data_IF_288142920987
#
_entry.id   IF_288142920987
#
_cell.length_a   1.000
_cell.length_b   1.000
_cell.length_c   1.000
_cell.angle_alpha   90.00
_cell.angle_beta   90.00
_cell.angle_gamma   90.00
#
_symmetry.space_group_name_H-M   'P 1'
#
loop_
_entity.id
_entity.type
_entity.pdbx_description
1 polymer ?
#
# COMPACT_ATOMS: atom_id res chain seq x y z
N UNK A 1 26.77 52.63 2.71
CA UNK A 1 25.90 53.65 2.36
C UNK A 1 24.41 53.26 3.25
N UNK A 2 23.81 54.06 3.66
CA UNK A 2 22.17 53.81 4.35
C UNK A 2 21.40 53.92 3.20
N UNK A 3 20.49 53.07 3.18
CA UNK A 3 18.87 53.32 2.59
C UNK A 3 17.88 52.98 3.31
N UNK A 4 17.23 54.23 3.59
CA UNK A 4 15.97 54.39 4.49
C UNK A 4 14.89 54.21 3.30
N UNK A 5 13.80 53.19 3.40
CA UNK A 5 12.93 53.55 2.96
C UNK A 5 11.26 52.78 4.16
N UNK A 6 10.99 53.75 4.37
CA UNK A 6 9.24 54.65 4.15
C UNK A 6 8.02 53.38 3.96
N UNK A 7 7.86 53.31 4.93
CA UNK A 7 6.40 52.90 5.09
C UNK A 7 5.00 53.76 4.29
N UNK A 8 4.07 53.09 3.24
CA UNK A 8 3.23 54.00 2.95
C UNK A 8 1.80 52.94 3.31
N UNK A 9 0.82 52.82 4.10
CA UNK A 9 -0.54 52.42 4.21
C UNK A 9 -1.33 53.20 2.78
N UNK A 10 -2.10 52.41 2.44
CA UNK A 10 -3.19 52.47 1.68
C UNK A 10 -4.63 51.53 1.55
N UNK A 11 -5.44 51.92 2.01
CA UNK A 11 -6.95 51.29 2.54
C UNK A 11 -7.61 51.61 0.73
N UNK A 12 -8.28 50.20 0.79
CA UNK A 12 -9.10 50.29 -0.40
C UNK A 12 -10.54 49.09 0.49
N UNK A 13 -11.61 49.31 0.46
CA UNK A 13 -12.54 48.94 1.01
C UNK A 13 -13.78 48.48 -0.36
N UNK A 14 -13.69 47.35 -0.19
CA UNK A 14 -14.82 47.06 -1.50
C UNK A 14 -16.00 45.84 -1.24
N UNK A 15 -16.89 46.36 -0.70
CA UNK A 15 -17.86 45.45 -0.80
C UNK A 15 -18.86 45.20 -1.70
N UNK A 16 -19.05 44.04 -1.47
CA UNK A 16 -20.18 43.36 -2.69
C UNK A 16 -20.48 42.07 -1.68
N UNK A 17 -21.73 42.09 -2.36
CA UNK A 17 -22.47 41.51 -1.27
C UNK A 17 -22.76 39.67 -2.16
N UNK A 18 -23.31 38.89 -1.18
CA UNK A 18 -23.41 37.36 -1.66
C UNK A 18 -24.47 37.24 -2.39
N UNK A 19 -24.81 36.52 -3.85
CA UNK A 19 -25.82 36.21 -4.62
C UNK A 19 -26.29 34.91 -4.08
N UNK A 20 -27.46 34.75 -3.31
CA UNK A 20 -28.30 33.61 -3.08
C UNK A 20 -28.79 33.00 -4.54
N UNK A 21 -28.42 31.46 -4.46
CA UNK A 21 -29.28 30.50 -5.50
C UNK A 21 -29.86 29.55 -4.62
N UNK A 22 -30.85 29.97 -5.06
CA UNK A 22 -31.91 28.82 -4.11
C UNK A 22 -32.39 28.03 -5.10
N UNK A 23 -32.22 26.68 -4.98
CA UNK A 23 -33.17 25.71 -5.77
C UNK A 23 -34.05 25.07 -4.85
N UNK A 24 -35.22 25.93 -5.29
CA UNK A 24 -36.63 25.06 -4.61
C UNK A 24 -37.03 24.01 -4.90
N UNK A 25 -37.15 22.88 -3.76
CA UNK A 25 -37.85 22.17 -4.41
C UNK A 25 -39.29 22.25 -4.55
N UNK A 26 -39.80 21.82 -5.66
CA UNK A 26 -41.49 21.68 -5.58
C UNK A 26 -41.94 19.91 -5.41
N UNK A 27 -42.79 19.68 -4.40
CA UNK A 27 -43.49 18.55 -4.30
C UNK A 27 -44.77 17.86 -4.56
N UNK A 28 -45.50 18.13 -5.11
CA UNK A 28 -46.77 16.85 -5.26
C UNK A 28 -47.52 16.46 -5.99
N UNK A 29 -48.62 15.45 -5.93
CA UNK A 29 -48.93 14.53 -5.81
C UNK A 29 -48.48 12.82 -6.09
N UNK A 30 -48.68 11.68 -4.79
CA UNK A 30 -49.54 10.39 -5.37
C UNK A 30 -50.66 10.12 -5.86
N UNK A 31 -51.18 9.58 -6.86
CA UNK A 31 -52.29 9.04 -7.08
C UNK A 31 -52.05 7.65 -7.25
N UNK A 32 -52.71 6.31 -6.90
CA UNK A 32 -53.09 4.78 -6.34
C UNK A 32 -54.06 4.50 -7.51
N UNK A 33 -53.35 3.64 -7.95
CA UNK A 33 -54.47 2.90 -9.01
C UNK A 33 -54.03 1.41 -8.88
N UNK A 34 -54.50 -0.06 -8.65
CA UNK A 34 -54.51 -1.66 -9.24
C UNK A 34 -56.18 -1.84 -9.11
N UNK A 35 -56.53 -3.24 -9.55
CA UNK A 35 -55.82 -4.27 -10.30
C UNK A 35 -56.33 -4.42 -11.41
N UNK A 36 -55.55 -6.29 -11.95
CA UNK A 36 -56.18 -6.86 -12.75
C UNK A 36 -55.94 -7.08 -14.23
N UNK A 37 -55.80 -8.33 -15.07
CA UNK A 37 -55.25 -9.53 -14.79
C UNK A 37 -55.12 -9.87 -15.75
N UNK A 38 -53.90 -10.79 -15.84
CA UNK A 38 -53.55 -12.13 -16.85
C UNK A 38 -52.40 -13.07 -16.81
N UNK A 39 -52.36 -14.03 -15.84
CA UNK A 39 -51.65 -15.44 -15.44
C UNK A 39 -50.67 -15.63 -16.66
N UNK A 40 -49.63 -15.97 -15.80
CA UNK A 40 -48.76 -16.91 -16.62
C UNK A 40 -48.82 -18.64 -16.05
N UNK A 41 -48.90 -19.27 -17.54
CA UNK A 41 -49.13 -20.42 -17.12
C UNK A 41 -47.47 -21.38 -16.98
N UNK A 42 -47.26 -21.83 -15.75
CA UNK A 42 -46.89 -23.09 -15.40
C UNK A 42 -46.48 -24.08 -16.78
N UNK A 43 -45.13 -24.91 -16.43
CA UNK A 43 -44.31 -25.18 -16.02
C UNK A 43 -42.90 -25.81 -16.01
N UNK A 44 -42.13 -26.04 -15.43
CA UNK A 44 -41.25 -26.67 -15.27
C UNK A 44 -40.33 -27.83 -16.46
N UNK A 45 -38.77 -27.33 -16.19
CA UNK A 45 -38.23 -28.73 -16.03
C UNK A 45 -36.67 -28.43 -16.24
N UNK A 46 -35.72 -28.84 -15.21
CA UNK A 46 -34.81 -29.04 -14.49
C UNK A 46 -33.07 -28.53 -14.47
N UNK A 47 -32.21 -27.91 -14.74
CA UNK A 47 -31.18 -28.02 -14.80
C UNK A 47 -30.17 -27.54 -13.89
N UNK A 48 -29.42 -27.17 -13.40
CA UNK A 48 -28.68 -27.38 -12.53
C UNK A 48 -27.13 -27.41 -13.45
N UNK A 49 -26.45 -26.19 -13.38
CA UNK A 49 -24.80 -25.90 -13.81
C UNK A 49 -24.52 -24.37 -12.91
N UNK A 50 -24.06 -24.75 -11.95
CA UNK A 50 -22.43 -24.45 -11.43
C UNK A 50 -21.63 -23.46 -12.47
N UNK A 51 -21.28 -22.46 -12.14
CA UNK A 51 -20.87 -21.28 -12.19
C UNK A 51 -19.50 -21.71 -13.37
N UNK A 52 -19.98 -21.32 -14.86
CA UNK A 52 -18.76 -21.69 -15.74
C UNK A 52 -17.33 -20.81 -15.26
N UNK A 53 -16.22 -21.36 -15.15
CA UNK A 53 -15.03 -20.46 -14.99
C UNK A 53 -15.08 -19.74 -16.41
N UNK A 54 -15.15 -18.69 -16.85
CA UNK A 54 -15.11 -18.05 -18.07
C UNK A 54 -13.58 -18.20 -18.56
N UNK A 55 -13.48 -18.17 -19.76
CA UNK A 55 -12.31 -18.99 -20.83
C UNK A 55 -12.01 -17.47 -20.93
N UNK A 56 -11.75 -16.65 -19.85
CA UNK A 56 -11.19 -14.87 -20.20
C UNK A 56 -9.71 -14.70 -19.81
N UNK A 57 -8.80 -15.49 -19.22
CA UNK A 57 -7.80 -15.26 -18.90
C UNK A 57 -6.83 -15.34 -19.85
N UNK A 58 -6.70 -15.61 -20.94
CA UNK A 58 -5.65 -15.97 -22.16
C UNK A 58 -5.08 -15.25 -22.77
N UNK A 59 -4.42 -14.31 -21.80
CA UNK A 59 -3.38 -13.00 -22.75
C UNK A 59 -2.61 -13.81 -23.94
N UNK A 60 -3.01 -13.43 -25.16
CA UNK A 60 -1.92 -13.55 -26.24
C UNK A 60 -0.31 -13.81 -26.04
N UNK A 61 0.18 -14.58 -26.56
CA UNK A 61 1.81 -14.62 -26.64
C UNK A 61 2.09 -12.94 -27.61
N UNK A 62 3.51 -12.75 -26.70
CA UNK A 62 4.17 -11.22 -26.63
C UNK A 62 4.87 -11.72 -27.52
N UNK A 63 5.01 -10.97 -28.72
CA UNK A 63 6.72 -11.04 -29.49
C UNK A 63 7.57 -10.32 -29.17
N UNK A 64 8.88 -11.13 -28.33
CA UNK A 64 9.88 -10.57 -27.94
C UNK A 64 11.21 -11.06 -28.59
N UNK A 65 12.22 -10.34 -28.47
CA UNK A 65 13.38 -11.06 -29.38
C UNK A 65 13.30 -12.06 -30.38
N UNK A 66 13.03 -11.90 -31.28
CA UNK A 66 13.09 -12.89 -32.14
C UNK A 66 12.15 -14.09 -31.76
N UNK A 67 11.49 -14.23 -30.53
CA UNK A 67 10.50 -15.31 -30.48
C UNK A 67 9.14 -15.05 -29.43
N UNK A 68 8.62 -15.39 -28.58
CA UNK A 68 7.60 -14.76 -27.80
C UNK A 68 7.49 -15.31 -26.73
N UNK A 69 7.04 -14.34 -25.77
CA UNK A 69 6.40 -14.66 -24.26
C UNK A 69 5.46 -15.33 -24.29
N UNK A 70 4.96 -16.19 -23.46
CA UNK A 70 3.63 -17.05 -23.15
C UNK A 70 3.30 -16.78 -21.49
N UNK A 71 2.00 -16.24 -21.03
CA UNK A 71 1.80 -16.72 -19.80
C UNK A 71 0.65 -17.73 -20.21
N UNK A 72 0.99 -18.61 -19.18
CA UNK A 72 -0.55 -20.02 -19.13
C UNK A 72 -0.61 -20.49 -17.84
N UNK A 73 -1.78 -21.26 -17.88
CA UNK A 73 -2.38 -21.62 -16.09
C UNK A 73 -2.34 -22.97 -16.92
N UNK A 74 -1.77 -24.25 -16.91
CA UNK A 74 -1.52 -25.68 -16.83
C UNK A 74 -3.21 -26.32 -16.01
N UNK A 75 -3.51 -25.48 -15.07
CA UNK A 75 -4.42 -25.93 -14.06
C UNK A 75 -5.24 -25.13 -13.81
N UNK A 76 -6.70 -25.02 -13.85
CA UNK A 76 -7.59 -24.28 -13.37
C UNK A 76 -7.57 -23.33 -12.46
N UNK A 77 -6.96 -23.58 -11.17
CA UNK A 77 -6.68 -22.77 -9.91
C UNK A 77 -5.24 -23.13 -9.87
N UNK A 78 -4.02 -23.80 -10.52
CA UNK A 78 -2.69 -23.90 -10.30
C UNK A 78 -2.12 -22.43 -10.82
N UNK A 79 -0.72 -22.88 -11.22
CA UNK A 79 0.41 -21.40 -10.63
C UNK A 79 0.36 -21.47 -12.60
N UNK A 80 -0.06 -19.65 -12.55
CA UNK A 80 0.25 -19.36 -13.76
C UNK A 80 2.12 -19.54 -14.34
N UNK A 81 2.67 -19.35 -15.59
CA UNK A 81 3.94 -19.77 -15.74
C UNK A 81 4.31 -19.01 -17.04
N UNK A 82 5.33 -18.10 -16.74
CA UNK A 82 6.03 -17.51 -17.68
C UNK A 82 6.78 -17.80 -18.55
N UNK A 83 6.79 -17.94 -20.03
CA UNK A 83 7.54 -18.79 -20.67
C UNK A 83 8.13 -18.46 -22.01
N UNK A 84 9.48 -18.47 -22.28
CA UNK A 84 10.20 -17.89 -23.49
C UNK A 84 9.82 -19.38 -24.47
N UNK A 85 9.19 -19.32 -25.41
CA UNK A 85 9.29 -20.25 -26.38
C UNK A 85 9.06 -21.73 -25.92
N UNK A 86 8.35 -21.71 -24.96
CA UNK A 86 8.34 -23.00 -24.44
C UNK A 86 9.21 -23.42 -23.23
N UNK A 87 10.47 -22.51 -22.71
CA UNK A 87 11.05 -22.66 -21.60
C UNK A 87 10.55 -21.69 -20.83
N UNK A 88 10.11 -22.11 -19.74
CA UNK A 88 9.63 -21.86 -18.37
C UNK A 88 10.72 -20.46 -17.66
N UNK A 89 10.50 -19.22 -17.49
CA UNK A 89 11.39 -18.36 -16.70
C UNK A 89 10.96 -18.13 -15.52
N UNK A 90 9.47 -18.25 -15.24
CA UNK A 90 9.04 -17.82 -13.63
C UNK A 90 7.84 -18.65 -13.65
N UNK A 91 7.02 -18.79 -12.71
CA UNK A 91 5.85 -18.93 -12.21
C UNK A 91 5.78 -18.60 -10.88
N UNK A 92 4.39 -18.20 -10.48
CA UNK A 92 3.50 -17.75 -9.29
C UNK A 92 2.11 -17.83 -9.31
N UNK A 93 1.11 -17.90 -8.87
CA UNK A 93 -0.37 -17.48 -8.85
C UNK A 93 -0.53 -16.50 -9.66
N UNK A 94 -0.36 -15.05 -9.42
CA UNK A 94 0.11 -14.24 -10.08
C UNK A 94 0.98 -13.60 -11.50
N UNK A 95 0.62 -13.97 -12.70
CA UNK A 95 1.33 -13.63 -13.23
C UNK A 95 0.99 -12.52 -14.50
N UNK A 96 1.54 -11.00 -14.56
CA UNK A 96 1.08 -10.20 -15.65
C UNK A 96 2.21 -9.72 -16.17
N UNK A 97 2.40 -9.47 -17.50
CA UNK A 97 3.34 -8.78 -18.69
C UNK A 97 3.51 -7.33 -18.00
N UNK A 98 4.03 -6.38 -17.77
CA UNK A 98 3.64 -5.16 -17.49
C UNK A 98 4.14 -3.78 -18.48
N UNK A 99 5.06 -4.53 -19.15
CA UNK A 99 5.75 -3.78 -20.29
C UNK A 99 7.41 -4.36 -21.49
N UNK A 100 7.65 -4.04 -22.10
CA UNK A 100 8.86 -3.94 -22.86
C UNK A 100 9.29 -2.48 -23.03
N UNK A 101 10.53 -2.15 -22.19
CA UNK A 101 11.54 -1.22 -22.87
C UNK A 101 12.74 -1.56 -23.10
N UNK A 102 13.70 -0.57 -23.32
CA UNK A 102 14.93 -0.76 -23.90
C UNK A 102 15.86 0.10 -23.30
N UNK A 103 16.61 -0.56 -22.77
CA UNK A 103 18.03 -0.31 -22.33
C UNK A 103 19.00 -0.19 -22.86
N UNK A 104 20.30 0.37 -23.27
CA UNK A 104 20.66 1.23 -24.35
C UNK A 104 20.40 0.39 -25.69
N UNK A 105 20.80 -0.50 -26.05
CA UNK A 105 20.60 -0.90 -27.35
C UNK A 105 19.95 -2.68 -26.97
N UNK A 106 19.59 -2.79 -25.67
CA UNK A 106 18.87 -4.09 -25.18
C UNK A 106 17.56 -3.77 -25.14
N UNK A 107 16.23 -4.87 -25.78
CA UNK A 107 15.21 -4.80 -25.25
C UNK A 107 14.95 -5.50 -24.36
N UNK A 108 13.98 -5.37 -23.09
CA UNK A 108 14.24 -6.03 -21.85
C UNK A 108 12.72 -5.89 -21.25
N UNK A 109 12.35 -7.36 -21.58
CA UNK A 109 10.70 -7.22 -20.80
C UNK A 109 10.26 -7.60 -19.32
N UNK A 110 9.14 -6.62 -18.95
CA UNK A 110 9.08 -6.77 -17.88
C UNK A 110 7.97 -7.33 -16.80
N UNK A 111 7.95 -8.13 -16.23
CA UNK A 111 6.83 -9.16 -15.65
C UNK A 111 6.39 -9.45 -14.13
N UNK A 112 5.10 -9.34 -14.38
CA UNK A 112 5.05 -8.99 -12.17
C UNK A 112 4.81 -10.35 -11.85
N UNK A 113 5.19 -10.98 -10.91
CA UNK A 113 5.13 -12.45 -10.56
C UNK A 113 4.77 -12.22 -8.94
N UNK A 114 3.80 -12.62 -8.41
CA UNK A 114 3.59 -12.72 -7.49
C UNK A 114 2.58 -13.98 -6.13
N UNK A 115 2.17 -14.01 -5.77
CA UNK A 115 1.32 -14.84 -4.90
C UNK A 115 -0.24 -14.48 -5.03
N UNK A 116 -0.51 -13.31 -5.16
CA UNK A 116 -1.79 -12.25 -5.56
C UNK A 116 -1.78 -12.03 -4.45
N UNK A 117 -3.71 -11.12 -3.98
CA UNK A 117 -3.76 -10.40 -3.01
C UNK A 117 -3.51 -9.11 -3.06
N UNK A 118 -3.62 -8.04 -2.04
CA UNK A 118 -3.75 -7.14 -1.76
C UNK A 118 -2.93 -6.83 -1.02
N UNK A 119 -2.33 -7.78 0.47
CA UNK A 119 -1.43 -7.39 1.04
C UNK A 119 0.26 -6.68 0.43
N UNK A 120 0.88 -7.21 -0.44
CA UNK A 120 1.95 -7.80 -0.92
C UNK A 120 1.74 -7.36 -2.40
N UNK A 121 3.09 -6.37 -2.84
CA UNK A 121 3.27 -6.12 -4.02
C UNK A 121 3.62 -7.51 -5.03
N UNK A 122 3.72 -7.47 -6.01
CA UNK A 122 4.63 -9.11 -7.24
C UNK A 122 5.83 -8.24 -7.18
N UNK A 123 6.77 -9.65 -7.22
CA UNK A 123 8.42 -9.37 -7.55
C UNK A 123 7.96 -9.36 -9.01
N UNK A 124 9.34 -8.60 -9.55
CA UNK A 124 9.59 -7.87 -11.08
C UNK A 124 10.41 -8.97 -11.54
N UNK A 125 9.96 -9.94 -12.69
CA UNK A 125 10.77 -10.35 -13.67
C UNK A 125 11.37 -9.56 -14.87
N UNK A 126 12.52 -9.72 -14.22
CA UNK A 126 13.05 -8.69 -15.74
C UNK A 126 13.64 -10.10 -17.21
N UNK A 127 13.38 -9.91 -18.55
CA UNK A 127 13.88 -10.69 -19.37
C UNK A 127 14.29 -10.20 -20.16
N UNK A 128 15.74 -10.91 -20.68
CA UNK A 128 16.44 -9.98 -21.51
C UNK A 128 16.96 -11.01 -22.99
N UNK A 129 17.75 -10.50 -24.02
CA UNK A 129 18.63 -11.66 -24.88
C UNK A 129 19.41 -10.78 -24.86
N UNK A 130 20.99 -11.05 -24.58
CA UNK A 130 22.27 -10.85 -24.75
C UNK A 130 22.01 -10.81 -26.73
N UNK A 131 23.15 -9.83 -27.13
CA UNK A 131 23.45 -10.47 -28.61
C UNK A 131 24.32 -11.56 -28.62
N UNK A 132 23.43 -12.30 -29.83
CA UNK A 132 23.80 -13.66 -30.32
C UNK A 132 23.60 -14.55 -29.03
N UNK A 133 23.28 -14.00 -27.76
CA UNK A 133 23.13 -15.08 -26.90
C UNK A 133 21.52 -16.06 -26.73
N UNK A 134 21.40 -16.73 -25.62
CA UNK A 134 20.01 -17.14 -25.10
C UNK A 134 19.34 -16.16 -24.24
N UNK A 135 17.83 -15.92 -24.16
CA UNK A 135 16.92 -15.28 -23.48
C UNK A 135 17.36 -15.72 -21.86
N UNK A 136 17.71 -14.58 -21.01
CA UNK A 136 18.14 -14.56 -19.81
C UNK A 136 16.75 -14.11 -19.22
N UNK A 137 16.50 -14.64 -18.00
CA UNK A 137 15.85 -13.79 -16.66
C UNK A 137 16.43 -13.68 -15.45
N UNK A 138 15.87 -12.53 -14.81
CA UNK A 138 16.23 -12.61 -13.23
C UNK A 138 15.07 -12.06 -12.52
N UNK A 139 14.82 -12.36 -11.12
CA UNK A 139 13.55 -11.90 -10.52
C UNK A 139 14.23 -10.85 -9.14
N UNK A 140 13.58 -10.01 -9.43
CA UNK A 140 13.88 -9.18 -8.41
C UNK A 140 12.58 -8.64 -7.30
N UNK A 141 13.02 -8.93 -6.26
CA UNK A 141 12.11 -9.26 -5.38
C UNK A 141 12.87 -8.17 -3.94
N UNK A 142 11.94 -7.87 -2.57
CA UNK A 142 12.48 -7.36 -1.59
C UNK A 142 11.19 -7.35 -0.43
N UNK A 143 12.29 -8.39 0.07
CA UNK A 143 11.13 -7.96 1.75
C UNK A 143 10.18 -9.39 2.07
N UNK A 144 10.07 -10.18 0.98
CA UNK A 144 9.02 -11.29 0.52
C UNK A 144 7.72 -10.67 0.55
N UNK A 145 7.58 -9.41 0.06
CA UNK A 145 6.58 -8.49 -0.58
C UNK A 145 6.29 -7.89 -1.57
N UNK A 146 7.04 -8.65 -2.37
CA UNK A 146 7.39 -8.35 -4.13
C UNK A 146 8.41 -7.31 -4.06
N UNK A 147 8.42 -6.65 -5.33
CA UNK A 147 9.73 -5.64 -5.46
C UNK A 147 8.41 -4.27 -6.01
N UNK A 148 9.26 -3.14 -5.27
CA UNK A 148 8.85 -1.95 -5.43
C UNK A 148 8.36 -1.26 -7.02
N UNK A 149 7.55 -0.51 -7.69
CA UNK A 149 7.61 -0.08 -9.33
C UNK A 149 8.73 0.55 -9.45
N UNK A 150 8.80 -0.29 -10.47
CA UNK A 150 10.89 -0.14 -11.05
C UNK A 150 10.52 1.24 -12.32
N UNK A 151 11.77 2.51 -11.74
CA UNK A 151 11.76 3.38 -12.59
C UNK A 151 12.89 3.12 -13.97
N UNK A 152 12.65 3.22 -15.17
CA UNK A 152 13.15 3.41 -15.86
C UNK A 152 13.57 4.61 -16.77
N UNK A 153 15.17 4.17 -17.26
CA UNK A 153 16.04 5.09 -17.63
C UNK A 153 16.90 4.63 -19.03
N UNK A 154 17.43 5.55 -19.91
CA UNK A 154 17.81 4.85 -20.84
C UNK A 154 19.11 3.95 -20.66
N UNK A 155 19.62 3.97 -19.73
CA UNK A 155 20.93 3.16 -19.14
C UNK A 155 20.39 1.80 -17.84
N UNK A 156 19.53 1.97 -17.22
CA UNK A 156 19.15 0.83 -16.35
C UNK A 156 17.80 0.92 -15.90
N UNK A 157 17.69 -0.05 -15.36
CA UNK A 157 16.03 -0.46 -13.94
C UNK A 157 16.58 0.18 -12.75
N UNK A 158 15.27 0.95 -12.10
CA UNK A 158 15.84 1.42 -10.73
C UNK A 158 14.85 0.62 -9.58
N UNK A 159 15.56 0.10 -8.76
CA UNK A 159 14.18 -0.25 -7.53
C UNK A 159 14.35 0.40 -6.50
N UNK A 160 13.50 1.18 -6.20
CA UNK A 160 13.02 1.90 -5.20
C UNK A 160 12.63 1.21 -3.88
N UNK A 161 13.11 1.08 -2.43
CA UNK A 161 12.49 0.43 -1.77
C UNK A 161 11.65 0.80 -1.12
N UNK A 162 10.33 -0.25 -0.74
CA UNK A 162 9.18 0.96 0.19
C UNK A 162 9.86 0.61 1.40
N UNK A 163 10.48 2.21 2.16
CA UNK A 163 10.86 1.97 3.09
C UNK A 163 9.90 2.33 4.78
N UNK A 164 9.76 1.41 5.44
CA UNK A 164 9.25 1.16 6.43
C UNK A 164 9.55 2.37 7.93
N UNK A 165 9.26 3.11 8.59
CA UNK A 165 9.52 3.54 9.48
C UNK A 165 10.62 3.08 10.33
N UNK A 166 11.96 4.02 10.49
CA UNK A 166 12.88 3.20 10.84
C UNK A 166 13.82 2.09 10.21
N UNK A 167 13.37 2.16 8.53
CA UNK A 167 14.05 1.23 7.95
C UNK A 167 15.20 1.67 6.63
N UNK A 168 16.30 1.11 6.65
CA UNK A 168 17.39 1.56 5.76
C UNK A 168 17.68 0.16 4.94
N UNK A 169 17.48 0.16 3.66
CA UNK A 169 17.11 -0.99 2.48
C UNK A 169 17.80 -0.25 0.84
N UNK A 170 19.18 -1.21 0.44
CA UNK A 170 19.43 -0.77 -0.76
C UNK A 170 18.21 -0.76 -1.82
N UNK A 171 18.68 0.71 -2.88
CA UNK A 171 18.03 1.10 -3.42
C UNK A 171 18.63 0.05 -4.48
N UNK A 172 18.18 -0.71 -5.62
CA UNK A 172 18.58 -1.66 -6.66
C UNK A 172 18.44 -1.37 -8.08
N UNK A 173 19.75 -0.97 -8.70
CA UNK A 173 19.22 -0.71 -9.81
C UNK A 173 20.07 -2.58 -11.14
N UNK A 174 19.30 -2.24 -12.01
CA UNK A 174 20.03 -3.45 -13.42
C UNK A 174 20.12 -2.82 -14.77
N UNK A 175 21.15 -3.54 -14.96
CA UNK A 175 21.37 -3.30 -16.06
C UNK A 175 21.72 -4.20 -17.48
N UNK A 176 21.62 -4.38 -18.83
CA UNK A 176 22.40 -5.42 -19.41
C UNK A 176 23.53 -5.44 -19.33
N UNK A 177 24.42 -5.15 -18.81
CA UNK A 177 25.76 -4.77 -18.68
C UNK A 177 26.67 -4.73 -16.91
N UNK A 178 26.04 -4.62 -16.44
CA UNK A 178 25.80 -4.74 -15.28
C UNK A 178 25.65 -5.87 -14.20
N UNK A 179 24.15 -6.49 -14.54
CA UNK A 179 23.26 -7.06 -13.88
C UNK A 179 22.67 -6.27 -12.72
N UNK A 180 22.03 -7.20 -11.49
CA UNK A 180 21.51 -6.50 -9.95
C UNK A 180 22.79 -6.14 -9.53
N UNK A 181 22.72 -4.80 -9.43
CA UNK A 181 23.59 -4.16 -8.40
C UNK A 181 22.86 -3.14 -7.06
N UNK A 182 23.55 -2.79 -6.19
CA UNK A 182 23.03 -2.01 -5.66
C UNK A 182 23.68 -0.63 -5.95
N UNK A 183 22.92 0.28 -6.00
CA UNK A 183 22.80 1.77 -6.67
C UNK A 183 23.10 2.57 -5.52
N UNK A 184 22.56 2.20 -4.02
CA UNK A 184 22.42 2.94 -3.00
C UNK A 184 21.84 2.67 -1.55
N UNK A 185 21.92 3.05 -0.57
CA UNK A 185 21.31 2.61 0.23
C UNK A 185 20.60 3.74 0.52
N UNK A 186 18.74 3.63 0.88
CA UNK A 186 18.11 4.86 1.07
C UNK A 186 17.26 4.40 2.57
N UNK A 187 16.89 5.75 3.23
CA UNK A 187 16.21 5.27 4.75
C UNK A 187 15.02 6.53 4.61
N UNK A 188 14.42 5.78 5.48
CA UNK A 188 13.04 6.65 5.78
C UNK A 188 12.93 7.60 6.43
N UNK A 189 12.43 8.91 5.81
CA UNK A 189 12.50 10.08 6.21
C UNK A 189 10.91 11.17 6.37
N UNK A 190 10.68 11.14 7.43
CA UNK A 190 8.96 11.43 7.34
C UNK A 190 9.27 12.79 6.89
N UNK A 191 8.13 13.61 6.56
CA UNK A 191 8.10 14.91 6.00
C UNK A 191 8.32 15.98 6.97
N UNK A 192 9.48 16.89 6.04
CA UNK A 192 10.25 17.68 7.21
C UNK A 192 9.55 19.05 7.50
N UNK A 193 9.80 19.16 9.02
CA UNK A 193 8.91 20.65 9.01
C UNK A 193 7.53 19.94 9.89
N UNK A 194 7.03 19.18 9.52
CA UNK A 194 5.83 18.92 10.15
C UNK A 194 5.95 18.62 12.11
N UNK A 195 5.28 19.10 12.68
CA UNK A 195 4.94 19.03 13.96
C UNK A 195 3.36 18.48 14.51
N UNK A 196 3.37 18.62 15.67
CA UNK A 196 1.72 17.68 16.38
C UNK A 196 0.67 18.57 16.30
N UNK A 197 1.08 19.86 15.52
CA UNK A 197 -0.20 20.51 15.21
C UNK A 197 -0.55 20.63 14.04
N UNK A 198 0.51 19.73 13.36
CA UNK A 198 -0.21 19.38 12.04
C UNK A 198 -0.45 17.80 11.52
N UNK A 199 -0.86 17.15 12.79
CA UNK A 199 -1.97 15.65 12.88
C UNK A 199 -2.94 16.27 12.61
N UNK A 200 -3.60 15.58 11.44
CA UNK A 200 -4.81 15.08 10.84
C UNK A 200 -5.09 14.07 10.76
N UNK A 201 -5.90 13.08 11.44
CA UNK A 201 -6.08 11.81 11.50
C UNK A 201 -7.01 11.46 10.58
N UNK A 202 -7.85 12.75 10.21
CA UNK A 202 -8.61 12.39 8.94
C UNK A 202 -8.57 12.20 7.37
N UNK A 203 -7.37 12.44 7.74
CA UNK A 203 -6.29 12.19 6.21
C UNK A 203 -5.22 10.93 6.34
N UNK A 204 -4.99 10.24 7.48
CA UNK A 204 -4.95 8.53 7.64
C UNK A 204 -5.73 7.91 6.99
N UNK A 205 -5.36 6.82 5.96
CA UNK A 205 -5.55 5.85 5.38
C UNK A 205 -5.11 4.44 6.43
N UNK A 206 -4.01 4.40 7.10
CA UNK A 206 -3.60 4.01 7.97
C UNK A 206 -2.93 4.44 9.16
N UNK A 207 -3.27 4.21 10.57
CA UNK A 207 -2.12 4.71 11.59
C UNK A 207 -0.70 4.68 11.21
N UNK A 208 0.00 3.55 10.73
CA UNK A 208 1.27 4.25 9.88
C UNK A 208 1.00 5.11 9.40
N UNK A 209 0.67 5.91 9.11
CA UNK A 209 0.97 7.13 8.27
C UNK A 209 0.79 8.33 9.18
N UNK A 210 0.93 8.20 10.24
CA UNK A 210 0.89 8.62 11.33
C UNK A 210 2.43 9.05 11.72
N UNK A 211 3.51 8.38 11.20
CA UNK A 211 5.01 8.39 10.88
C UNK A 211 5.40 9.53 9.69
N UNK A 212 4.40 9.89 8.69
CA UNK A 212 5.33 10.61 7.59
C UNK A 212 5.44 12.18 8.66
N UNK A 213 4.85 12.53 10.01
CA UNK A 213 4.95 13.64 10.61
C UNK A 213 6.27 13.42 11.19
N UNK A 214 7.28 14.64 11.15
CA UNK A 214 8.50 14.63 11.76
C UNK A 214 8.72 14.54 13.03
N UNK A 215 7.51 14.82 14.04
CA UNK A 215 7.47 15.23 15.49
C UNK A 215 7.26 13.74 16.14
N UNK A 216 6.11 13.00 15.12
CA UNK A 216 5.68 11.98 15.81
C UNK A 216 6.85 11.25 15.50
N UNK A 217 7.53 10.87 14.13
CA UNK A 217 8.76 10.21 13.76
C UNK A 217 9.78 9.79 15.15
N UNK A 218 10.08 11.44 14.97
CA UNK A 218 10.93 11.30 16.45
C UNK A 218 10.81 11.21 17.50
N UNK A 219 9.77 11.20 18.36
CA UNK A 219 9.29 10.23 19.72
C UNK A 219 9.25 9.04 18.79
N UNK A 220 8.94 8.30 18.27
CA UNK A 220 8.48 7.39 18.41
C UNK A 220 9.99 6.54 18.19
N UNK A 221 11.08 7.17 17.44
CA UNK A 221 12.59 6.88 17.09
C UNK A 221 13.34 6.49 18.69
N UNK A 222 12.84 7.85 19.45
CA UNK A 222 13.51 7.48 21.20
C UNK A 222 12.65 6.60 21.91
N UNK A 223 11.52 6.57 21.29
CA UNK A 223 11.00 5.68 22.13
C UNK A 223 11.15 3.80 22.03
N UNK A 224 11.04 3.83 20.82
CA UNK A 224 11.50 2.69 20.48
C UNK A 224 12.55 2.28 19.69
N UNK A 225 13.63 3.19 19.35
CA UNK A 225 14.65 2.67 18.79
C UNK A 225 14.77 1.73 17.92
N UNK A 226 15.61 0.66 17.95
CA UNK A 226 16.01 -0.27 17.31
C UNK A 226 14.77 -1.12 16.99
N UNK A 227 13.41 -1.36 17.41
CA UNK A 227 12.56 -2.00 17.68
C UNK A 227 11.78 -0.86 16.77
N UNK A 228 11.62 -0.40 16.00
CA UNK A 228 10.87 0.53 15.57
C UNK A 228 10.63 0.01 14.06
N UNK A 229 11.41 -0.27 13.27
CA UNK A 229 11.07 -1.34 12.07
C UNK A 229 10.04 -2.25 12.31
N UNK A 230 10.25 -3.42 13.34
CA UNK A 230 9.58 -4.41 13.85
C UNK A 230 7.85 -3.39 13.84
N UNK A 231 7.95 -2.98 14.56
CA UNK A 231 6.66 -1.89 15.19
C UNK A 231 5.68 -1.32 13.86
N UNK A 232 6.49 -0.83 13.31
CA UNK A 232 5.73 -0.20 11.90
C UNK A 232 5.22 -1.62 10.97
N UNK A 233 6.03 -2.15 10.58
CA UNK A 233 5.33 -3.80 10.06
C UNK A 233 4.49 -4.20 10.91
N UNK A 234 4.63 -4.34 12.07
CA UNK A 234 3.34 -4.57 12.96
C UNK A 234 2.10 -4.03 12.76
N UNK A 235 2.24 -2.54 12.21
CA UNK A 235 1.38 -1.81 11.63
C UNK A 235 0.42 -1.83 9.99
N UNK A 236 1.17 -2.42 9.36
CA UNK A 236 0.93 -2.51 7.86
C UNK A 236 -0.35 -2.65 7.86
N UNK A 237 -0.50 -3.60 8.18
CA UNK A 237 -2.08 -4.67 7.95
C UNK A 237 -3.02 -3.67 8.86
N UNK A 238 -3.65 -2.58 8.58
CA UNK A 238 -4.84 -1.99 9.29
C UNK A 238 -5.69 -1.30 8.86
N UNK A 239 -6.31 -0.50 9.71
CA UNK A 239 -7.92 0.29 9.05
C UNK A 239 -7.83 1.39 9.37
N UNK A 240 -9.02 2.51 9.27
CA UNK A 240 -8.73 3.85 9.59
C UNK A 240 -8.43 4.29 11.41
N UNK A 241 -8.46 5.21 11.50
CA UNK A 241 -8.10 5.47 13.38
C UNK A 241 -9.51 5.61 13.51
N UNK A 242 -9.50 5.49 14.65
CA UNK A 242 -10.70 5.41 16.22
C UNK A 242 -10.09 6.37 16.99
N UNK A 243 -10.65 7.13 17.65
CA UNK A 243 -10.98 8.48 18.81
C UNK A 243 -11.14 8.08 19.99
N UNK A 244 -9.72 7.96 21.62
CA UNK A 244 -10.56 7.95 23.13
C UNK A 244 -11.19 9.26 23.09
N UNK A 245 -11.37 9.01 24.30
CA UNK A 245 -12.16 10.32 25.48
C UNK A 245 -11.46 11.25 25.42
N UNK A 246 -10.06 10.90 25.88
CA UNK A 246 -9.15 12.21 26.05
C UNK A 246 -8.31 12.51 24.82
N UNK A 247 -9.30 12.56 23.37
CA UNK A 247 -9.31 13.28 22.21
C UNK A 247 -7.68 12.19 21.70
N UNK A 248 -6.66 11.51 22.26
CA UNK A 248 -5.46 10.42 21.12
C UNK A 248 -6.50 9.73 20.29
N UNK A 249 -5.88 9.55 19.12
CA UNK A 249 -6.13 8.48 18.35
C UNK A 249 -5.55 7.53 18.10
N UNK A 250 -5.99 6.32 17.59
CA UNK A 250 -5.53 5.13 17.39
C UNK A 250 -5.87 3.85 16.69
N UNK A 251 -5.19 2.79 16.12
CA UNK A 251 -5.66 1.86 15.54
C UNK A 251 -4.72 0.75 15.95
N UNK A 252 -4.96 -0.65 15.10
CA UNK A 252 -3.87 -2.27 15.65
C UNK A 252 -3.96 -2.27 13.56
N UNK A 253 -2.80 -2.93 13.82
CA UNK A 253 -2.69 -3.52 12.34
C UNK A 253 -1.97 -5.14 12.61
N UNK A 254 -1.63 -5.38 11.41
CA UNK A 254 -1.04 -6.52 11.54
C UNK A 254 0.66 -6.65 10.85
N UNK A 255 1.27 -7.91 10.96
CA UNK A 255 2.32 -7.96 10.05
C UNK A 255 1.89 -8.74 8.43
N UNK A 256 2.11 -8.22 7.11
CA UNK A 256 1.62 -8.75 5.84
C UNK A 256 1.74 -10.32 6.24
N UNK A 257 0.66 -11.55 6.16
CA UNK A 257 0.51 -12.76 5.71
C UNK A 257 0.73 -12.93 7.70
N UNK A 258 0.76 -12.83 8.50
CA UNK A 258 1.05 -13.00 9.92
C UNK A 258 0.10 -12.13 10.79
N UNK A 259 -1.67 -11.95 10.29
CA UNK A 259 -2.66 -11.75 11.50
C UNK A 259 -2.90 -12.58 12.48
N UNK A 260 -2.67 -12.14 13.59
CA UNK A 260 -2.80 -13.00 15.03
C UNK A 260 -1.22 -13.40 15.66
N UNK A 261 -0.50 -13.18 14.43
CA UNK A 261 1.39 -13.45 15.25
C UNK A 261 1.51 -12.56 15.85
N UNK A 262 1.84 -11.29 15.17
CA UNK A 262 2.72 -10.16 15.91
C UNK A 262 1.93 -8.57 15.58
N UNK A 263 0.60 -8.68 15.99
CA UNK A 263 -0.16 -7.46 15.85
C UNK A 263 0.24 -6.13 16.47
N UNK A 264 -0.01 -4.74 15.79
CA UNK A 264 0.39 -3.85 16.27
C UNK A 264 -0.92 -3.17 17.26
N UNK A 265 -0.64 -1.87 17.56
CA UNK A 265 -1.35 -1.38 18.13
C UNK A 265 -0.45 0.00 18.56
N UNK A 266 -1.06 1.41 18.02
CA UNK A 266 -0.57 2.50 17.78
C UNK A 266 -1.83 3.62 18.85
N UNK A 267 -1.02 4.75 19.55
CA UNK A 267 -1.96 5.32 19.63
C UNK A 267 -1.24 6.91 19.78
N UNK A 268 -1.68 8.03 19.57
CA UNK A 268 -0.86 9.23 19.10
C UNK A 268 -1.99 10.30 20.21
N UNK A 269 -1.09 11.06 20.93
CA UNK A 269 -1.51 11.73 21.90
C UNK A 269 -1.34 13.23 21.71
N UNK A 270 -2.04 13.85 20.55
CA UNK A 270 -1.75 15.43 19.92
C UNK A 270 -1.12 16.62 20.94
N UNK A 271 -2.29 16.14 21.77
CA UNK A 271 -2.53 17.40 22.96
C UNK A 271 -1.35 17.17 23.83
N UNK A 272 -0.77 15.96 24.03
CA UNK A 272 0.30 15.50 25.15
C UNK A 272 1.51 15.39 24.73
N UNK A 273 1.24 15.47 23.04
CA UNK A 273 2.79 15.05 22.62
C UNK A 273 3.57 13.58 22.96
N UNK A 274 2.86 12.43 23.16
CA UNK A 274 2.81 11.83 23.53
C UNK A 274 2.53 10.21 22.72
N UNK A 275 3.24 8.98 23.02
CA UNK A 275 2.77 7.93 21.89
C UNK A 275 2.62 6.54 22.88
N UNK A 276 1.91 5.87 22.49
CA UNK A 276 1.85 4.56 22.79
C UNK A 276 1.86 3.28 21.66
N UNK A 277 2.51 2.43 22.05
CA UNK A 277 2.81 1.19 21.22
C UNK A 277 2.65 0.02 22.03
N UNK A 278 2.03 -0.83 21.46
CA UNK A 278 1.91 -2.13 21.77
C UNK A 278 2.09 -3.09 20.65
N UNK A 279 2.96 -4.34 20.47
CA UNK A 279 2.76 -5.66 19.68
C UNK A 279 2.35 -6.69 21.15
N UNK A 280 1.76 -7.81 20.37
CA UNK A 280 1.23 -8.87 20.91
C UNK A 280 3.00 -9.63 21.09
N UNK A 281 2.98 -9.81 22.81
CA UNK A 281 4.19 -11.22 22.64
C UNK A 281 4.12 -12.27 22.49
N UNK A 282 4.86 -13.37 22.54
CA UNK A 282 4.92 -14.55 22.60
C UNK A 282 4.45 -15.09 23.84
N UNK A 283 5.00 -14.31 24.79
CA UNK A 283 4.40 -15.04 25.88
C UNK A 283 2.84 -14.60 26.24
N UNK A 284 1.90 -13.98 25.49
CA UNK A 284 1.10 -13.41 25.71
C UNK A 284 0.50 -12.47 26.25
N UNK A 285 1.54 -11.55 26.65
CA UNK A 285 1.53 -10.47 27.02
C UNK A 285 2.19 -9.13 26.37
N UNK A 286 1.20 -8.19 25.93
CA UNK A 286 2.27 -6.93 25.06
C UNK A 286 2.85 -6.57 25.40
N UNK A 287 4.51 -6.49 24.18
CA UNK A 287 5.34 -5.68 24.58
C UNK A 287 4.91 -4.39 24.67
N UNK A 288 5.16 -3.24 25.36
CA UNK A 288 4.61 -1.92 25.33
C UNK A 288 5.51 -1.05 25.55
N UNK A 289 5.58 0.21 24.91
CA UNK A 289 5.93 1.34 24.85
C UNK A 289 5.27 2.64 25.40
N UNK A 290 5.54 3.81 26.29
CA UNK A 290 6.34 3.26 27.17
C UNK A 290 5.51 2.14 28.26
N UNK A 291 5.93 1.40 29.02
CA UNK A 291 5.19 0.53 29.98
C UNK A 291 3.76 0.32 30.19
N UNK A 292 2.81 -0.28 29.80
CA UNK A 292 1.53 0.18 30.16
C UNK A 292 1.00 0.69 31.40
N UNK A 293 1.43 -0.02 31.91
CA UNK A 293 1.54 0.93 34.02
C UNK A 293 0.87 2.47 33.72
N UNK A 294 1.72 2.96 32.71
CA UNK A 294 1.86 4.45 32.51
C UNK A 294 0.58 4.68 31.42
N UNK A 295 -0.25 4.44 30.74
CA UNK A 295 -0.77 4.93 30.19
C UNK A 295 -2.04 5.01 30.54
N UNK A 296 -2.97 6.24 29.80
CA UNK A 296 -4.12 7.05 30.09
C UNK A 296 -4.93 5.50 30.38
N UNK A 297 -6.30 5.70 30.97
CA UNK A 297 -7.15 4.59 31.18
C UNK A 297 -7.78 4.60 29.97
N UNK A 298 -8.03 5.30 29.07
CA UNK A 298 -9.03 5.18 28.14
C UNK A 298 -8.07 4.72 26.22
N UNK A 299 -6.69 5.04 26.56
CA UNK A 299 -6.01 4.07 25.66
C UNK A 299 -5.11 2.74 26.06
N UNK A 300 -5.70 2.52 27.37
CA UNK A 300 -5.72 0.92 28.04
C UNK A 300 -6.52 0.14 27.46
N UNK A 301 -7.68 1.07 27.65
CA UNK A 301 -9.23 0.04 27.05
C UNK A 301 -8.91 0.27 25.57
N UNK A 302 -8.49 1.30 24.83
CA UNK A 302 -8.31 0.98 23.22
C UNK A 302 -7.24 -0.16 23.14
N UNK A 303 -6.67 -0.45 23.79
CA UNK A 303 -5.14 -1.62 23.33
C UNK A 303 -6.49 -3.11 23.81
N UNK A 304 -6.69 -3.19 24.62
CA UNK A 304 -7.32 -3.94 25.14
C UNK A 304 -8.88 -4.29 23.87
N UNK A 305 -9.65 -3.22 23.57
CA UNK A 305 -10.40 -3.08 22.79
C UNK A 305 -9.82 -4.05 21.13
N UNK A 306 -8.63 -3.98 20.90
CA UNK A 306 -7.96 -3.50 19.97
C UNK A 306 -7.38 -5.09 19.87
N UNK A 307 -6.74 -5.68 20.55
CA UNK A 307 -5.46 -6.66 20.56
C UNK A 307 -6.35 -7.49 21.53
N UNK A 308 -7.38 -7.44 21.83
CA UNK A 308 -8.22 -8.56 22.77
C UNK A 308 -7.23 -8.36 24.24
N UNK A 309 -8.07 -8.43 25.42
CA UNK A 309 -7.38 -8.75 26.59
C UNK A 309 -7.04 -9.81 27.01
N UNK A 310 -5.26 -9.50 27.05
CA UNK A 310 -4.40 -10.20 27.86
C UNK A 310 -5.23 -11.14 29.19
N UNK A 311 -5.58 -12.06 28.82
CA UNK A 311 -6.27 -12.89 30.03
C UNK A 311 -5.14 -13.20 31.35
#
# INVERSE_FOLDING_TARGET
>A
MRHQLLAGACGVALLLAPTAFAQTQTQTPAAEQAPAAEKPATDQDTGTNAADASEDDKQAPIPFEGGQLTITQPEQDGEKVLSYDGKQLASNYDVFFDKIVKIGDVNVALVDVGDGGNQCGPAKVIVWKPEGGAIQSITVEQDECGAPPSAVSDNAIYFVPYLLPGDEKPALQWSPASGLTISGNLAYMPEPGTDWKDIDPSKYDNIIDAFHNEAVYKEAQKLLGKDMPDMATSLLVGGGTEKTASGAFYASGCVPHDCGGNDGFMAVDPAKHQLYFARRGDNGQPNAWPPVATWPADVKKALDKALGSAN
#
